data_IF_741329694353
#
_entry.id   IF_741329694353
#
_cell.length_a   1.000
_cell.length_b   1.000
_cell.length_c   1.000
_cell.angle_alpha   90.00
_cell.angle_beta   90.00
_cell.angle_gamma   90.00
#
_symmetry.space_group_name_H-M   'P 1'
#
loop_
_entity.id
_entity.type
_entity.pdbx_description
1 polymer ?
#
# COMPACT_ATOMS: atom_id res chain seq x y z
N UNK A 1 -14.42 5.57 8.35
CA UNK A 1 -13.19 5.62 7.77
C UNK A 1 -12.02 5.95 8.46
N UNK A 2 -11.32 5.62 8.51
CA UNK A 2 -9.99 5.89 9.13
C UNK A 2 -9.03 6.68 8.33
N UNK A 3 -7.93 7.01 9.17
CA UNK A 3 -7.40 7.74 8.07
C UNK A 3 -6.37 6.45 7.29
N UNK A 4 -5.78 5.22 8.27
CA UNK A 4 -5.75 4.43 7.55
C UNK A 4 -6.41 3.60 6.39
N UNK A 5 -7.65 3.67 6.91
CA UNK A 5 -8.21 2.91 5.84
C UNK A 5 -8.95 3.77 4.22
N UNK A 6 -8.48 5.14 4.68
CA UNK A 6 -8.88 5.57 3.70
C UNK A 6 -7.63 5.88 2.61
N UNK A 7 -6.34 5.64 3.01
CA UNK A 7 -5.05 5.85 2.44
C UNK A 7 -4.57 4.59 2.08
N UNK A 8 -5.19 3.29 2.42
CA UNK A 8 -4.68 2.03 1.95
C UNK A 8 -5.90 1.96 0.80
N UNK A 9 -6.85 2.35 0.30
CA UNK A 9 -8.61 2.62 -0.87
C UNK A 9 -6.92 3.12 -1.81
N UNK A 10 -7.02 4.35 -1.60
CA UNK A 10 -5.86 5.48 -2.09
C UNK A 10 -4.53 4.34 -3.33
N UNK A 11 -3.65 3.97 -2.06
CA UNK A 11 -2.68 3.32 -2.16
C UNK A 11 -3.02 2.63 -3.53
N UNK A 12 -4.04 1.24 -3.11
CA UNK A 12 -4.59 0.74 -4.26
C UNK A 12 -4.58 0.82 -5.54
N UNK A 13 -5.53 1.77 -5.60
CA UNK A 13 -6.14 1.99 -6.63
C UNK A 13 -5.10 2.96 -7.61
N UNK A 14 -4.26 3.11 -6.73
CA UNK A 14 -3.10 3.86 -7.99
C UNK A 14 -1.78 2.94 -8.04
N UNK A 15 -1.75 2.34 -7.29
CA UNK A 15 -1.10 0.49 -7.48
C UNK A 15 -1.72 -0.38 -8.91
N UNK A 16 -3.27 -0.25 -8.77
CA UNK A 16 -3.92 -0.76 -9.83
C UNK A 16 -3.54 0.09 -11.04
N UNK A 17 -4.57 0.90 -11.21
CA UNK A 17 -4.02 1.88 -12.03
C UNK A 17 -2.41 2.11 -12.76
N UNK A 18 -1.36 1.58 -12.11
CA UNK A 18 -0.41 1.35 -12.77
C UNK A 18 0.45 -0.02 -13.39
N UNK A 19 -1.42 -0.77 -13.08
CA UNK A 19 -0.77 -2.51 -13.42
C UNK A 19 0.35 -3.10 -12.55
N UNK A 20 0.68 -2.59 -11.20
CA UNK A 20 1.50 -3.16 -10.60
C UNK A 20 0.79 -4.36 -9.60
N UNK A 21 1.86 -5.37 -8.99
CA UNK A 21 1.45 -6.39 -8.37
C UNK A 21 1.51 -5.76 -7.18
N UNK A 22 1.55 -6.23 -5.79
CA UNK A 22 1.78 -5.84 -4.33
C UNK A 22 3.19 -6.26 -4.37
N UNK A 23 3.68 -7.44 -4.75
CA UNK A 23 5.26 -7.20 -5.33
C UNK A 23 6.32 -6.37 -5.70
N UNK A 24 6.03 -5.91 -6.72
CA UNK A 24 6.13 -5.14 -7.39
C UNK A 24 6.41 -3.68 -6.85
N UNK A 25 5.36 -3.05 -6.77
CA UNK A 25 5.33 -2.01 -5.83
C UNK A 25 5.75 -2.42 -4.17
N UNK A 26 6.28 -3.43 -3.66
CA UNK A 26 6.89 -3.51 -2.69
C UNK A 26 8.31 -3.37 -2.94
N UNK A 27 8.69 -4.00 -4.26
CA UNK A 27 10.32 -4.11 -4.78
C UNK A 27 11.00 -2.63 -5.14
N UNK A 28 9.79 -1.77 -5.55
CA UNK A 28 10.28 -0.11 -5.91
C UNK A 28 9.94 0.77 -5.12
N UNK A 29 9.59 -0.03 -4.05
CA UNK A 29 9.48 1.12 -2.71
C UNK A 29 10.29 0.62 -1.62
N UNK A 30 11.44 -0.53 -1.94
CA UNK A 30 12.00 -0.87 -0.94
C UNK A 30 11.43 -1.83 0.55
N UNK A 31 10.06 -1.87 0.02
CA UNK A 31 9.01 -2.53 1.32
C UNK A 31 8.99 -4.01 1.06
N UNK A 32 8.88 -4.81 1.57
CA UNK A 32 7.75 -6.18 1.60
C UNK A 32 6.58 -6.06 1.32
N UNK A 33 5.78 -7.37 0.15
CA UNK A 33 4.84 -7.42 -0.56
C UNK A 33 3.64 -7.60 0.66
N UNK A 34 4.17 -7.96 1.89
CA UNK A 34 3.16 -7.89 2.66
C UNK A 34 3.13 -6.83 3.89
N UNK A 35 3.88 -6.16 3.72
CA UNK A 35 3.66 -4.64 4.32
C UNK A 35 2.71 -3.49 3.07
N UNK A 36 3.06 -4.23 2.01
CA UNK A 36 1.79 -3.68 1.01
C UNK A 36 0.59 -3.44 1.23
N UNK A 37 0.70 -5.35 1.63
CA UNK A 37 -1.22 -5.81 1.74
C UNK A 37 -1.37 -5.29 3.01
N UNK A 38 -0.84 -4.76 4.25
CA UNK A 38 -0.61 -4.65 5.26
C UNK A 38 -1.59 -3.09 5.32
N UNK A 39 -0.87 -2.06 4.48
CA UNK A 39 -1.01 -0.94 4.22
C UNK A 39 -2.60 -0.55 3.61
N UNK A 40 -2.87 -2.03 2.24
CA UNK A 40 -3.95 -1.39 1.33
C UNK A 40 -5.17 -2.17 2.45
N UNK A 41 -5.10 -2.45 3.09
CA UNK A 41 -6.19 -3.22 3.97
C UNK A 41 -6.58 -2.40 5.15
N UNK A 42 -5.90 -1.20 5.48
CA UNK A 42 -5.50 0.00 6.89
C UNK A 42 -5.50 -0.82 7.79
N UNK A 43 -4.74 -2.26 7.76
CA UNK A 43 -4.28 -2.83 9.21
C UNK A 43 -2.74 -2.11 9.87
N UNK A 44 -2.25 -1.37 8.76
CA UNK A 44 -0.79 -0.34 9.51
C UNK A 44 -1.24 1.31 8.61
N UNK A 45 -0.57 1.88 9.21
CA UNK A 45 -0.01 3.42 9.01
C UNK A 45 1.29 3.44 8.33
N UNK A 46 1.35 3.73 6.81
CA UNK A 46 2.64 4.60 6.55
C UNK A 46 3.49 5.04 7.53
N UNK A 47 4.67 4.99 7.66
CA UNK A 47 5.47 5.78 8.22
C UNK A 47 6.04 6.89 7.11
N UNK A 48 6.51 7.80 7.18
CA UNK A 48 6.91 8.84 6.71
C UNK A 48 8.26 9.56 7.55
N UNK A 49 9.70 8.71 7.19
CA UNK A 49 10.97 8.88 7.91
C UNK A 49 11.37 10.53 6.78
#
# INVERSE_FOLDING_TARGET
MSLAEAFGRVLKQKREALKLSQEELGFEAGLHRTYISLLERGLKSPTID
#
